data_IF_012383254974
#
_entry.id   IF_012383254974
#
_cell.length_a   1.000
_cell.length_b   1.000
_cell.length_c   1.000
_cell.angle_alpha   90.00
_cell.angle_beta   90.00
_cell.angle_gamma   90.00
#
_symmetry.space_group_name_H-M   'P 1'
#
loop_
_entity.id
_entity.type
_entity.pdbx_description
1 polymer ?
#
# COMPACT_ATOMS: atom_id res chain seq x y z
N UNK A 1 -11.45 -18.05 -1.72
CA UNK A 1 -11.63 -17.81 -2.92
C UNK A 1 -9.96 -16.60 -2.73
N UNK A 2 -8.53 -17.59 -2.85
CA UNK A 2 -7.54 -16.60 -2.94
C UNK A 2 -7.33 -16.49 -4.89
N UNK A 3 -7.57 -15.40 -4.88
CA UNK A 3 -7.24 -14.82 -6.31
C UNK A 3 -6.00 -13.74 -6.12
N UNK A 4 -5.15 -14.32 -6.38
CA UNK A 4 -3.41 -13.08 -6.71
C UNK A 4 -3.95 -12.98 -8.24
N UNK A 5 -4.71 -11.57 -8.24
CA UNK A 5 -4.84 -11.03 -9.42
C UNK A 5 -3.70 -10.63 -9.95
N UNK A 6 -3.11 -10.82 -11.28
CA UNK A 6 -1.84 -10.51 -11.83
C UNK A 6 -1.83 -9.89 -12.49
N UNK A 7 -3.42 -9.36 -13.20
CA UNK A 7 -3.18 -8.07 -14.13
C UNK A 7 -3.95 -6.48 -13.19
N UNK A 8 -3.08 -6.46 -12.21
CA UNK A 8 -2.97 -4.96 -12.15
C UNK A 8 -2.01 -4.13 -12.71
N UNK A 9 -2.73 -3.39 -13.39
CA UNK A 9 -2.46 -2.30 -14.28
C UNK A 9 -0.81 -1.94 -13.16
N UNK A 10 0.47 -1.65 -13.22
CA UNK A 10 1.68 -1.81 -12.52
C UNK A 10 1.64 -0.20 -12.27
N UNK A 11 0.52 1.20 -13.00
CA UNK A 11 0.51 2.08 -12.42
C UNK A 11 -0.49 2.39 -11.46
N UNK A 12 -1.06 1.75 -10.96
CA UNK A 12 -2.05 1.79 -9.71
C UNK A 12 -1.59 1.31 -8.66
N UNK A 13 -1.77 2.14 -7.57
CA UNK A 13 -1.34 1.67 -6.55
C UNK A 13 -2.35 1.12 -5.75
N UNK A 14 -2.22 -0.11 -5.02
CA UNK A 14 -3.26 -1.01 -4.25
C UNK A 14 -2.85 -1.02 -2.66
N UNK A 15 -3.65 -1.24 -2.09
CA UNK A 15 -3.96 -1.61 -0.74
C UNK A 15 -3.58 -3.57 -1.10
N UNK A 16 -1.70 -3.93 -1.07
CA UNK A 16 -1.67 -5.31 -0.62
C UNK A 16 -1.87 -5.77 0.65
N UNK A 17 -2.10 -5.72 1.53
CA UNK A 17 -2.72 -6.13 2.95
C UNK A 17 -3.56 -5.46 3.93
N UNK A 18 -4.67 -5.42 4.61
CA UNK A 18 -5.14 -4.96 5.72
C UNK A 18 -5.52 -5.45 6.57
N UNK A 19 -4.49 -4.48 7.56
CA UNK A 19 -4.59 -5.44 8.88
C UNK A 19 -5.78 -4.65 9.82
N UNK A 20 -6.97 -5.39 9.85
CA UNK A 20 -8.06 -5.09 10.77
C UNK A 20 -7.95 -5.68 12.20
N UNK A 21 -7.17 -6.42 12.90
CA UNK A 21 -7.17 -7.01 14.16
C UNK A 21 -6.81 -5.65 15.07
N UNK A 22 -6.99 -4.48 14.67
CA UNK A 22 -6.99 -2.89 15.79
C UNK A 22 -8.11 -3.04 15.81
N UNK A 23 -8.26 -1.76 16.65
CA UNK A 23 -9.15 -0.21 16.49
C UNK A 23 -9.04 0.53 15.35
N UNK A 24 -8.06 0.98 14.71
CA UNK A 24 -7.52 1.37 14.02
C UNK A 24 -6.92 0.56 12.18
N UNK A 25 -7.42 0.23 11.64
CA UNK A 25 -7.31 -0.84 10.28
C UNK A 25 -6.67 -0.28 9.82
N UNK A 26 -5.01 -1.00 9.35
CA UNK A 26 -4.06 -0.28 8.65
C UNK A 26 -3.59 -0.79 7.59
N UNK A 27 -3.76 -0.06 6.52
CA UNK A 27 -3.42 -0.70 5.15
C UNK A 27 -1.68 -0.52 4.77
N UNK A 28 -1.76 -1.84 4.06
CA UNK A 28 0.03 -1.70 2.97
C UNK A 28 -0.06 -1.53 2.21
N UNK A 29 0.76 -0.75 1.36
CA UNK A 29 1.10 -0.36 0.39
C UNK A 29 2.46 -0.42 0.04
N UNK A 30 2.67 -1.40 -1.24
CA UNK A 30 4.25 -1.48 -1.86
C UNK A 30 4.62 -0.81 -2.86
N UNK A 31 5.38 -0.07 -2.95
CA UNK A 31 5.59 0.64 -4.03
C UNK A 31 7.19 -0.38 -4.59
N UNK A 32 7.05 -0.54 -5.76
CA UNK A 32 8.39 -1.29 -6.33
C UNK A 32 9.25 0.22 -6.86
N UNK A 33 10.25 -0.48 -7.24
CA UNK A 33 11.56 0.15 -7.54
C UNK A 33 11.37 0.70 -8.76
N UNK A 34 10.62 1.99 -8.92
CA UNK A 34 10.72 2.46 -10.41
C UNK A 34 9.40 3.05 -10.23
N UNK A 35 8.43 3.11 -9.47
CA UNK A 35 7.36 3.94 -9.43
C UNK A 35 7.58 4.96 -9.55
N UNK A 36 6.52 6.16 -11.05
CA UNK A 36 6.60 7.28 -10.81
C UNK A 36 6.32 7.93 -9.80
N UNK A 37 6.35 9.31 -10.49
CA UNK A 37 5.83 10.63 -9.54
C UNK A 37 3.48 10.62 -9.35
N UNK A 38 3.78 10.04 -10.61
CA UNK A 38 1.94 9.74 -10.41
C UNK A 38 1.64 9.11 -10.18
N UNK A 39 2.20 7.16 -9.67
CA UNK A 39 2.00 6.20 -9.07
C UNK A 39 1.50 6.86 -7.40
N UNK A 40 3.17 7.94 -6.76
CA UNK A 40 3.25 8.28 -5.51
C UNK A 40 1.74 9.39 -5.16
N UNK A 41 1.28 10.35 -6.07
CA UNK A 41 0.51 11.07 -6.63
C UNK A 41 -0.56 10.31 -6.23
N UNK A 42 -0.82 9.20 -6.68
CA UNK A 42 -2.50 8.56 -6.73
C UNK A 42 -1.73 7.83 -5.35
N UNK A 43 -1.09 7.22 -4.67
CA UNK A 43 -1.08 6.70 -3.71
C UNK A 43 -1.48 7.61 -2.42
N UNK A 44 -0.82 8.49 -2.80
CA UNK A 44 -1.37 10.05 -1.81
C UNK A 44 -2.86 10.31 -1.71
N UNK A 45 -3.28 10.46 -2.87
CA UNK A 45 -4.86 10.50 -2.97
C UNK A 45 -5.48 9.58 -1.89
N UNK A 46 -4.97 8.03 -2.82
CA UNK A 46 -5.96 6.65 -1.88
C UNK A 46 -5.90 6.72 -1.03
N UNK A 47 -4.56 7.40 0.23
CA UNK A 47 -4.35 7.68 1.56
C UNK A 47 -5.02 8.56 2.02
N UNK A 48 -5.02 9.66 1.16
CA UNK A 48 -5.84 10.91 1.83
C UNK A 48 -7.67 10.88 1.87
N UNK A 49 -8.05 9.78 0.70
CA UNK A 49 -9.44 9.46 0.57
C UNK A 49 -10.16 8.65 1.85
N UNK A 50 -9.15 7.85 2.71
CA UNK A 50 -9.18 6.88 3.67
C UNK A 50 -8.84 7.34 5.04
N UNK A 51 -8.96 8.58 5.31
CA UNK A 51 -7.80 9.31 6.83
C UNK A 51 -8.60 8.26 8.13
N UNK A 52 -9.72 7.43 7.91
CA UNK A 52 -10.07 6.39 9.00
C UNK A 52 -9.18 5.02 8.77
N UNK A 53 -8.10 4.73 7.82
CA UNK A 53 -7.43 3.46 7.85
C UNK A 53 -5.64 4.60 7.59
N UNK A 54 -5.00 3.56 8.78
CA UNK A 54 -3.73 3.99 8.52
C UNK A 54 -2.82 3.39 7.43
N UNK A 55 -1.94 4.18 6.81
CA UNK A 55 -1.14 4.10 5.88
C UNK A 55 0.22 3.38 6.32
N UNK A 56 0.64 2.06 5.62
CA UNK A 56 1.68 1.36 5.74
C UNK A 56 2.26 1.51 4.70
N UNK A 57 3.29 2.13 4.55
CA UNK A 57 4.20 2.10 3.01
C UNK A 57 5.48 1.64 3.24
N UNK A 58 5.41 0.27 1.92
CA UNK A 58 6.82 -0.80 2.28
C UNK A 58 7.11 -0.24 0.49
N UNK A 59 8.59 1.20 0.62
CA UNK A 59 9.40 1.10 -0.64
C UNK A 59 10.29 -0.09 -0.80
N UNK A 60 10.26 -0.89 -1.94
CA UNK A 60 10.88 -2.15 -2.49
C UNK A 60 12.54 -1.66 -2.57
N UNK A 61 12.63 -0.51 -3.27
CA UNK A 61 14.17 0.20 -2.94
C UNK A 61 14.93 0.50 -1.65
N UNK A 62 13.61 0.75 -0.67
CA UNK A 62 14.68 1.33 0.46
C UNK A 62 15.21 0.03 1.55
N UNK A 63 14.66 -1.24 1.02
CA UNK A 63 15.16 -2.26 1.56
C UNK A 63 14.23 -3.43 1.82
N UNK A 64 14.75 -3.95 3.08
CA UNK A 64 13.75 -5.04 3.63
C UNK A 64 12.20 -4.88 4.29
N UNK A 65 11.35 -5.69 4.21
CA UNK A 65 9.85 -5.11 4.37
C UNK A 65 10.17 -4.21 5.76
N UNK A 66 9.52 -3.20 5.95
CA UNK A 66 9.09 -2.44 7.48
C UNK A 66 8.73 -3.28 8.72
N UNK A 67 9.19 -3.44 9.74
CA UNK A 67 8.24 -4.04 10.95
C UNK A 67 6.90 -3.91 11.17
N UNK A 68 5.73 -4.70 11.12
CA UNK A 68 4.62 -4.36 10.84
C UNK A 68 4.22 -3.43 12.39
N UNK A 69 3.33 -2.74 11.93
CA UNK A 69 3.08 -1.34 12.86
C UNK A 69 2.08 -2.39 13.87
N UNK A 70 2.68 -2.11 15.46
CA UNK A 70 2.36 -2.43 16.61
C UNK A 70 1.14 -1.48 17.13
#
# INVERSE_FOLDING_TARGET
>A
MKGLRYDLQSDQPIANALLQNRDEPIALFVVPTGADENYEAALDEMIAARPEIGSWVWRVGDGDMPPLPL
#
